data_IF_353841235691
#
_entry.id   IF_353841235691
#
_cell.length_a   1.000
_cell.length_b   1.000
_cell.length_c   1.000
_cell.angle_alpha   90.00
_cell.angle_beta   90.00
_cell.angle_gamma   90.00
#
_symmetry.space_group_name_H-M   'P 1'
#
loop_
_entity.id
_entity.type
_entity.pdbx_description
1 polymer ?
#
# COMPACT_ATOMS: atom_id res chain seq x y z
N UNK A 1 13.49 -2.62 -27.10
CA UNK A 1 13.50 -3.01 -25.20
C UNK A 1 13.74 -1.50 -25.28
N UNK A 2 12.74 -0.82 -24.93
CA UNK A 2 13.53 0.28 -24.02
C UNK A 2 13.93 0.22 -22.50
N UNK A 3 15.21 0.60 -22.55
CA UNK A 3 15.93 0.88 -21.45
C UNK A 3 15.29 1.51 -20.16
N UNK A 4 13.81 1.00 -19.39
CA UNK A 4 13.49 2.06 -18.95
C UNK A 4 13.50 1.21 -17.18
N UNK A 5 14.80 1.25 -16.50
CA UNK A 5 14.79 0.75 -15.69
C UNK A 5 13.85 -0.21 -15.29
N UNK A 6 13.93 -1.01 -13.96
CA UNK A 6 12.84 -2.33 -13.47
C UNK A 6 11.79 -2.04 -12.55
N UNK A 7 10.71 -2.41 -12.77
CA UNK A 7 9.19 -2.04 -11.90
C UNK A 7 9.78 -2.78 -10.51
N UNK A 8 9.63 -1.91 -9.26
CA UNK A 8 9.59 -2.52 -7.91
C UNK A 8 8.29 -2.73 -7.51
N UNK A 9 8.19 -4.00 -7.07
CA UNK A 9 6.78 -4.55 -6.65
C UNK A 9 7.08 -4.86 -4.87
N UNK A 10 6.05 -4.33 -4.42
CA UNK A 10 5.99 -3.87 -2.73
C UNK A 10 5.15 -4.86 -2.08
N UNK A 11 4.77 -5.83 -1.68
CA UNK A 11 3.81 -6.30 -0.92
C UNK A 11 4.12 -7.58 -0.32
N UNK A 12 3.79 -7.75 0.90
CA UNK A 12 3.79 -9.12 1.97
C UNK A 12 3.25 -9.70 1.68
N UNK A 13 2.55 -10.29 1.16
CA UNK A 13 1.37 -11.73 0.76
C UNK A 13 2.41 -12.69 -0.01
N UNK A 14 3.39 -13.37 0.02
CA UNK A 14 3.81 -13.81 -0.56
C UNK A 14 3.02 -14.59 -2.40
N UNK A 15 2.19 -14.50 -2.07
CA UNK A 15 1.07 -15.10 -3.45
C UNK A 15 0.47 -14.04 -4.65
N UNK A 16 0.21 -13.04 -3.76
CA UNK A 16 0.07 -12.12 -4.41
C UNK A 16 1.46 -11.10 -4.95
N UNK A 17 2.73 -11.19 -4.31
CA UNK A 17 3.82 -10.55 -4.98
C UNK A 17 4.54 -11.47 -5.80
N UNK A 18 4.04 -12.92 -5.81
CA UNK A 18 4.71 -13.82 -7.12
C UNK A 18 4.02 -13.60 -8.32
N UNK A 19 2.24 -13.24 -7.90
CA UNK A 19 0.83 -13.53 -9.14
C UNK A 19 1.91 -11.75 -9.82
N UNK A 20 1.83 -10.96 -9.24
CA UNK A 20 2.24 -9.64 -9.60
C UNK A 20 3.78 -9.73 -10.45
N UNK A 21 4.36 -9.98 -9.78
CA UNK A 21 5.72 -10.50 -10.46
C UNK A 21 6.23 -10.95 -11.68
N UNK A 22 5.45 -12.31 -11.96
CA UNK A 22 4.41 -13.48 -12.95
C UNK A 22 4.51 -12.56 -13.68
N UNK A 23 3.38 -11.94 -13.78
CA UNK A 23 2.33 -11.35 -15.07
C UNK A 23 3.35 -10.03 -15.41
N UNK A 24 3.86 -9.45 -14.71
CA UNK A 24 5.00 -8.66 -15.52
C UNK A 24 5.91 -9.04 -16.25
N UNK A 25 7.04 -9.73 -15.61
CA UNK A 25 8.17 -10.60 -15.95
C UNK A 25 7.58 -11.23 -17.53
N UNK A 26 6.44 -11.77 -17.36
CA UNK A 26 5.97 -12.70 -18.58
C UNK A 26 5.51 -11.36 -20.21
N UNK A 27 5.73 -10.39 -19.72
CA UNK A 27 5.58 -9.11 -20.23
C UNK A 27 6.70 -8.52 -20.80
N UNK A 28 7.70 -8.80 -20.33
CA UNK A 28 8.84 -8.59 -20.45
C UNK A 28 9.61 -7.25 -19.58
N UNK A 29 8.73 -7.06 -19.11
CA UNK A 29 9.53 -6.09 -17.79
C UNK A 29 10.76 -6.92 -17.02
N UNK A 30 11.40 -5.69 -16.46
CA UNK A 30 12.38 -6.41 -14.99
C UNK A 30 11.67 -6.17 -14.24
N UNK A 31 11.74 -6.73 -12.81
CA UNK A 31 10.97 -6.55 -11.82
C UNK A 31 11.81 -6.75 -10.33
N UNK A 32 11.77 -5.91 -9.70
CA UNK A 32 12.47 -6.16 -8.30
C UNK A 32 11.47 -6.40 -7.05
N UNK A 33 11.97 -7.31 -6.20
CA UNK A 33 10.65 -7.15 -4.96
C UNK A 33 10.81 -6.53 -3.84
N UNK A 34 10.02 -6.69 -3.23
CA UNK A 34 10.57 -6.04 -1.56
C UNK A 34 8.98 -6.19 -0.73
N UNK A 35 8.92 -6.37 0.85
CA UNK A 35 8.13 -6.97 1.36
C UNK A 35 7.38 -6.46 2.03
N UNK A 36 7.93 -5.04 2.10
CA UNK A 36 7.23 -3.77 2.56
C UNK A 36 8.04 -2.27 2.47
N UNK A 37 7.45 -0.79 2.89
CA UNK A 37 8.22 -0.01 2.53
C UNK A 37 9.37 -0.22 2.99
N UNK A 38 9.77 -0.66 3.79
CA UNK A 38 11.52 -0.04 4.14
C UNK A 38 12.33 -0.82 3.24
N UNK A 39 11.78 -2.03 3.12
CA UNK A 39 13.02 -2.87 1.91
C UNK A 39 12.95 -2.24 0.32
N UNK A 40 11.44 -1.74 0.16
CA UNK A 40 11.33 -0.90 -1.11
C UNK A 40 12.27 0.29 -0.99
N UNK A 41 12.77 1.37 0.30
CA UNK A 41 13.52 2.42 -0.01
C UNK A 41 14.88 1.85 0.15
N UNK A 42 15.23 1.07 0.31
CA UNK A 42 16.89 0.16 0.59
C UNK A 42 16.99 -0.25 -0.98
N UNK A 43 16.37 -0.52 -1.51
CA UNK A 43 15.97 -0.79 -3.04
C UNK A 43 16.36 0.12 -4.15
N UNK A 44 15.20 1.66 -3.63
CA UNK A 44 15.46 2.37 -4.64
C UNK A 44 16.77 3.35 -4.10
N UNK A 45 17.90 3.35 -3.16
CA UNK A 45 18.65 3.85 -3.18
C UNK A 45 19.63 3.80 -3.64
N UNK A 46 19.56 2.21 -4.34
CA UNK A 46 20.61 0.96 -4.96
C UNK A 46 20.52 1.28 -6.42
N UNK A 47 19.38 1.53 -6.42
CA UNK A 47 18.83 1.84 -8.25
C UNK A 47 17.56 2.07 -8.31
N UNK A 48 17.47 3.45 -9.08
CA UNK A 48 16.35 4.08 -9.73
C UNK A 48 15.19 2.78 -10.24
N UNK A 49 14.16 2.13 -9.41
CA UNK A 49 12.87 2.01 -10.52
C UNK A 49 12.06 2.95 -11.64
N UNK A 50 11.73 2.14 -12.55
CA UNK A 50 11.12 3.40 -13.39
C UNK A 50 9.55 3.49 -12.94
N UNK A 51 8.80 2.61 -11.90
CA UNK A 51 7.89 2.65 -11.30
C UNK A 51 7.51 1.72 -9.86
N UNK A 52 6.50 2.22 -8.93
CA UNK A 52 6.40 1.17 -8.40
C UNK A 52 5.39 0.87 -7.88
N UNK A 53 5.06 -0.30 -8.05
CA UNK A 53 3.56 -0.70 -7.44
C UNK A 53 3.40 -1.41 -6.48
N UNK A 54 2.64 -0.97 -5.55
CA UNK A 54 2.73 -1.12 -4.01
C UNK A 54 1.75 -1.72 -3.44
N UNK A 55 1.45 -2.28 -2.23
CA UNK A 55 0.09 -2.55 -1.45
C UNK A 55 0.00 -1.47 -0.41
N UNK A 56 -1.25 -1.31 0.26
CA UNK A 56 -1.21 0.15 1.31
C UNK A 56 -0.77 -0.28 2.23
N UNK A 57 -1.10 -1.75 2.52
CA UNK A 57 -1.41 -2.45 4.26
C UNK A 57 -0.27 -3.30 4.47
N UNK A 58 1.43 -3.05 4.60
CA UNK A 58 1.85 -3.50 5.05
C UNK A 58 2.87 -3.95 6.51
N UNK A 59 3.33 -4.36 6.61
CA UNK A 59 3.97 -4.26 8.07
C UNK A 59 5.91 -3.76 7.79
N UNK A 60 5.99 -3.10 9.22
CA UNK A 60 7.20 -2.20 9.14
C UNK A 60 7.09 -0.94 9.19
N UNK A 61 6.79 -0.66 7.57
CA UNK A 61 6.33 0.73 6.71
C UNK A 61 5.28 0.28 5.41
N UNK A 62 4.41 0.68 5.84
CA UNK A 62 2.95 0.97 4.81
C UNK A 62 3.35 1.51 3.56
N UNK A 63 1.90 1.32 2.57
CA UNK A 63 2.34 1.95 1.25
C UNK A 63 2.30 3.75 1.43
N UNK A 64 1.21 4.43 1.96
CA UNK A 64 1.39 5.94 2.78
C UNK A 64 2.53 5.88 2.85
N UNK A 65 3.51 5.52 3.90
CA UNK A 65 4.22 6.28 4.49
C UNK A 65 5.76 5.61 3.27
N UNK A 66 5.77 4.83 2.50
CA UNK A 66 6.79 5.05 1.41
C UNK A 66 6.43 6.16 0.73
N UNK A 67 4.84 6.08 0.25
CA UNK A 67 4.95 7.45 -1.04
C UNK A 67 5.35 8.52 -0.19
N UNK A 68 4.96 8.64 1.01
CA UNK A 68 5.57 10.46 1.67
C UNK A 68 7.12 10.71 1.73
N UNK A 69 7.71 9.25 1.97
CA UNK A 69 9.61 9.60 1.96
C UNK A 69 9.75 9.68 0.49
N UNK A 70 8.91 8.98 -0.71
CA UNK A 70 9.28 9.04 -2.28
C UNK A 70 9.02 11.01 -2.08
N UNK A 71 7.87 11.04 -2.08
CA UNK A 71 7.87 12.38 -2.29
C UNK A 71 7.93 13.71 -1.57
N UNK A 72 8.46 13.51 -0.77
CA UNK A 72 10.10 14.54 -0.19
C UNK A 72 11.68 14.54 -0.25
N UNK A 73 11.76 13.64 -1.09
CA UNK A 73 12.78 13.46 -1.69
C UNK A 73 13.08 14.13 -3.01
N UNK A 74 13.71 14.81 -3.26
CA UNK A 74 14.14 15.68 -4.58
C UNK A 74 14.37 14.54 -5.77
N UNK A 75 14.99 13.61 -5.30
CA UNK A 75 15.46 12.47 -6.21
C UNK A 75 14.21 11.56 -6.89
N UNK A 76 13.53 11.07 -6.07
CA UNK A 76 12.73 9.99 -5.84
C UNK A 76 10.84 10.32 -6.12
N UNK A 77 10.63 11.68 -5.76
CA UNK A 77 9.43 12.64 -5.80
C UNK A 77 8.59 12.51 -7.24
N UNK A 78 9.79 12.28 -8.18
CA UNK A 78 9.03 11.87 -10.07
C UNK A 78 8.47 10.58 -10.01
N UNK A 79 8.83 9.67 -9.09
CA UNK A 79 8.28 8.34 -9.44
C UNK A 79 7.26 7.97 -9.68
N UNK A 80 6.91 7.33 -10.50
CA UNK A 80 5.08 6.50 -10.69
C UNK A 80 4.65 6.02 -9.46
N UNK A 81 3.82 5.80 -8.75
CA UNK A 81 3.14 4.77 -8.19
C UNK A 81 1.96 4.39 -8.39
N UNK A 82 1.59 2.91 -8.39
CA UNK A 82 0.81 2.19 -8.49
C UNK A 82 0.05 2.01 -6.92
N UNK A 83 -1.16 2.23 -6.23
CA UNK A 83 -1.93 2.15 -5.70
C UNK A 83 -2.22 -0.04 -5.44
N UNK A 84 -1.79 -0.98 -5.12
CA UNK A 84 -2.94 -2.15 -5.05
C UNK A 84 -3.43 -2.27 -3.37
N UNK A 85 -4.75 -2.29 -3.88
CA UNK A 85 -5.51 -2.27 -2.42
C UNK A 85 -6.55 -3.38 -2.19
N UNK A 86 -6.84 -3.95 -1.25
CA UNK A 86 -7.77 -5.25 -0.85
C UNK A 86 -9.24 -4.11 -1.11
N UNK A 87 -10.24 -4.69 -1.51
CA UNK A 87 -11.80 -4.59 -1.55
C UNK A 87 -11.90 -3.90 -0.67
N UNK A 88 -12.75 -2.67 -0.92
CA UNK A 88 -13.54 -1.69 0.39
C UNK A 88 -12.44 -0.41 0.46
N UNK A 89 -11.79 0.48 -0.42
CA UNK A 89 -11.01 1.51 -0.37
C UNK A 89 -12.49 2.50 -0.20
N UNK A 90 -12.28 3.06 1.01
CA UNK A 90 -13.34 4.67 0.54
C UNK A 90 -13.17 5.52 -0.34
N UNK A 91 -14.14 6.21 -0.79
CA UNK A 91 -13.60 7.64 -1.52
C UNK A 91 -12.27 8.25 -1.10
N UNK A 92 -12.58 8.79 0.28
CA UNK A 92 -11.57 9.59 1.08
C UNK A 92 -10.24 9.02 0.58
N UNK A 93 -9.54 7.40 0.58
CA UNK A 93 -8.80 6.85 0.82
C UNK A 93 -8.03 7.22 -0.91
N UNK A 94 -9.08 7.12 -1.67
CA UNK A 94 -8.42 7.57 -3.14
C UNK A 94 -8.22 9.10 -3.29
N UNK A 95 -8.67 9.50 -2.86
CA UNK A 95 -8.54 11.51 -2.56
C UNK A 95 -7.33 11.61 -2.13
N UNK A 96 -6.80 10.75 -0.55
CA UNK A 96 -5.77 11.08 0.18
C UNK A 96 -4.47 10.72 -0.83
N UNK A 97 -5.11 9.68 -1.33
CA UNK A 97 -3.74 8.69 -2.13
C UNK A 97 -3.60 9.83 -3.31
N UNK A 98 -4.06 10.33 -4.05
CA UNK A 98 -4.62 11.28 -5.07
C UNK A 98 -3.22 12.79 -4.17
N UNK A 99 -4.07 12.99 -3.24
CA UNK A 99 -2.94 14.40 -2.87
C UNK A 99 -2.36 13.89 -2.61
N UNK A 100 -1.71 12.78 -1.73
CA UNK A 100 -0.02 12.66 -1.47
C UNK A 100 0.83 12.04 -2.81
N UNK A 101 -0.23 12.25 -3.93
CA UNK A 101 1.08 11.85 -5.01
C UNK A 101 1.20 10.70 -6.17
N UNK A 102 0.07 9.73 -5.36
CA UNK A 102 -0.08 8.16 -5.86
C UNK A 102 -0.88 8.66 -7.39
N UNK A 103 0.19 7.81 -8.37
CA UNK A 103 -0.35 8.24 -9.91
C UNK A 103 -1.57 7.37 -10.22
N UNK A 104 -1.90 6.18 -9.33
CA UNK A 104 -2.97 5.12 -9.79
C UNK A 104 -3.37 4.23 -8.72
N UNK A 105 -4.55 3.87 -8.41
CA UNK A 105 -5.20 3.18 -7.71
C UNK A 105 -5.65 1.61 -8.81
N UNK A 106 -5.09 0.25 -7.84
CA UNK A 106 -5.86 -0.63 -8.70
C UNK A 106 -6.61 -1.19 -7.47
N UNK A 107 -7.81 -1.66 -7.78
CA UNK A 107 -8.36 -2.51 -6.75
C UNK A 107 -8.02 -4.28 -6.80
N UNK A 108 -8.11 -4.93 -5.90
CA UNK A 108 -7.76 -6.55 -5.51
C UNK A 108 -9.18 -6.86 -6.00
N UNK A 109 -9.60 -7.83 -6.50
CA UNK A 109 -8.82 -8.99 -7.41
C UNK A 109 -7.88 -7.99 -8.40
N UNK A 110 -6.92 -8.31 -8.85
CA UNK A 110 -6.38 -7.14 -10.04
C UNK A 110 -6.94 -7.93 -11.04
N UNK A 111 -7.40 -6.64 -12.36
CA UNK A 111 -8.02 -6.91 -13.52
C UNK A 111 -6.83 -7.13 -14.67
N UNK A 112 -6.24 -8.07 -14.45
CA UNK A 112 -4.47 -8.52 -15.45
C UNK A 112 -4.46 -7.28 -16.58
N UNK A 113 -5.58 -7.38 -17.66
CA UNK A 113 -5.58 -6.43 -18.96
C UNK A 113 -5.25 -5.11 -18.23
N UNK A 114 -6.19 -4.65 -17.80
CA UNK A 114 -6.12 -3.31 -17.15
C UNK A 114 -5.10 -2.67 -16.27
N UNK A 115 -4.18 -3.87 -15.51
CA UNK A 115 -3.30 -3.94 -14.73
C UNK A 115 -2.26 -3.69 -15.69
N UNK A 116 -1.63 -4.59 -16.44
CA UNK A 116 -1.17 -4.27 -17.40
C UNK A 116 -0.92 -3.08 -18.84
N UNK A 117 -1.85 -2.54 -18.84
CA UNK A 117 -2.20 -1.24 -19.72
C UNK A 117 -1.83 0.22 -18.85
N UNK A 118 -2.19 -0.12 -17.80
CA UNK A 118 -1.70 1.00 -16.66
C UNK A 118 -0.46 1.09 -16.49
N UNK A 119 0.52 0.24 -16.15
CA UNK A 119 1.87 0.36 -16.38
C UNK A 119 2.64 0.33 -17.19
N UNK A 120 1.87 0.25 -18.81
CA UNK A 120 2.38 0.50 -20.09
C UNK A 120 2.24 1.80 -20.10
N UNK A 121 1.41 2.49 -20.03
CA UNK A 121 0.90 3.74 -19.83
C UNK A 121 2.00 4.59 -19.19
N UNK A 122 1.84 4.75 -18.01
CA UNK A 122 2.81 4.92 -16.93
C UNK A 122 4.46 4.99 -17.37
N UNK A 123 4.93 4.17 -17.67
CA UNK A 123 6.19 4.17 -18.16
C UNK A 123 6.34 4.33 -19.12
N UNK A 124 5.46 4.67 -20.51
CA UNK A 124 5.31 5.36 -21.36
C UNK A 124 5.57 7.27 -20.78
N UNK A 125 5.58 7.44 -19.83
CA UNK A 125 4.84 8.94 -19.66
C UNK A 125 6.15 9.06 -19.20
N UNK A 126 6.80 8.17 -18.51
CA UNK A 126 8.26 8.28 -17.46
C UNK A 126 8.09 8.94 -16.51
N UNK A 127 8.94 9.78 -15.23
CA UNK A 127 9.22 10.58 -14.23
C UNK A 127 7.92 11.45 -14.52
N UNK A 128 7.13 11.88 -13.60
CA UNK A 128 6.21 12.87 -13.22
C UNK A 128 7.17 14.29 -13.24
N UNK A 129 7.68 15.22 -14.15
CA UNK A 129 8.57 16.03 -14.23
C UNK A 129 7.94 17.75 -13.12
N UNK A 130 6.99 17.62 -12.82
CA UNK A 130 6.25 18.61 -12.15
C UNK A 130 6.02 18.13 -10.54
N UNK A 131 6.04 17.17 -10.50
CA UNK A 131 6.08 17.06 -8.72
C UNK A 131 6.20 17.99 -7.59
N UNK A 132 5.46 18.37 -7.18
CA UNK A 132 5.99 19.33 -5.84
C UNK A 132 6.40 18.52 -4.41
N UNK A 133 6.65 19.53 -4.00
CA UNK A 133 7.31 18.61 -2.57
C UNK A 133 6.23 18.52 -1.87
N UNK A 134 5.64 17.26 -1.15
CA UNK A 134 4.76 17.20 -0.45
C UNK A 134 4.53 17.89 0.80
N UNK A 135 3.66 17.99 1.10
CA UNK A 135 3.52 19.11 2.55
C UNK A 135 3.45 18.12 3.44
N UNK A 136 4.29 18.48 4.73
CA UNK A 136 4.34 16.68 5.73
C UNK A 136 3.57 16.97 6.80
N UNK A 137 2.83 18.71 7.20
CA UNK A 137 1.95 18.85 8.14
C UNK A 137 0.25 18.29 7.66
N UNK A 138 0.48 18.30 6.30
CA UNK A 138 -0.94 18.21 5.94
C UNK A 138 -1.38 16.30 5.35
N UNK A 139 -0.05 15.87 5.10
CA UNK A 139 0.19 14.46 4.99
C UNK A 139 -0.26 14.17 6.13
N UNK A 140 0.40 14.26 7.58
CA UNK A 140 0.46 13.57 8.68
C UNK A 140 -0.35 13.80 9.69
N UNK A 141 -1.53 14.59 9.08
CA UNK A 141 -2.63 15.19 9.32
C UNK A 141 -3.79 14.38 9.07
N UNK A 142 -4.02 14.27 7.44
CA UNK A 142 -4.39 13.50 6.43
C UNK A 142 -4.29 11.92 7.22
N UNK A 143 -3.04 11.43 6.80
CA UNK A 143 -2.94 10.10 7.43
C UNK A 143 -3.44 9.30 8.48
N UNK A 144 -3.36 10.51 10.26
CA UNK A 144 -3.67 10.04 10.86
C UNK A 144 -5.20 9.59 11.05
N UNK A 145 -6.33 10.72 10.81
CA UNK A 145 -7.52 11.00 10.17
C UNK A 145 -8.14 9.56 9.75
N UNK A 146 -7.22 8.96 8.66
CA UNK A 146 -7.74 7.78 8.15
C UNK A 146 -7.47 6.21 8.95
N UNK A 147 -6.17 6.50 9.80
CA UNK A 147 -5.70 5.41 10.69
C UNK A 147 -6.98 5.18 12.22
N UNK A 148 -7.21 6.26 12.62
CA UNK A 148 -8.31 6.84 13.52
C UNK A 148 -9.74 6.13 13.31
N UNK A 149 -9.69 6.43 11.88
CA UNK A 149 -11.12 5.64 11.54
C UNK A 149 -11.16 4.32 10.76
N UNK A 150 -9.90 3.58 10.15
CA UNK A 150 -9.87 2.02 10.09
C UNK A 150 -9.96 1.52 11.46
N UNK A 151 -8.95 1.93 12.54
CA UNK A 151 -9.17 1.60 13.76
C UNK A 151 -10.46 1.33 14.38
N UNK A 152 -11.46 2.31 14.42
CA UNK A 152 -12.28 2.28 14.81
C UNK A 152 -13.23 1.00 14.38
N UNK A 153 -13.22 1.05 13.04
CA UNK A 153 -13.75 0.19 11.77
C UNK A 153 -13.61 -1.44 12.49
N UNK A 154 -12.11 -1.24 12.60
CA UNK A 154 -11.52 -3.12 12.68
C UNK A 154 -12.09 -3.46 14.61
N UNK A 155 -11.52 -2.05 15.35
CA UNK A 155 -12.50 -2.06 15.91
C UNK A 155 -14.39 -3.05 16.76
N UNK A 156 -14.91 -2.53 15.64
CA UNK A 156 -16.16 -2.55 15.68
C UNK A 156 -16.10 -3.85 15.12
N UNK A 157 -15.30 -4.82 14.47
CA UNK A 157 -15.52 -5.80 13.65
C UNK A 157 -15.01 -6.79 14.26
N UNK A 158 -14.15 -6.80 15.53
CA UNK A 158 -13.41 -7.38 16.21
C UNK A 158 -15.12 -7.91 17.30
N UNK A 159 -15.49 -7.06 18.08
CA UNK A 159 -15.77 -7.05 18.60
C UNK A 159 -17.55 -7.87 18.31
N UNK A 160 -18.06 -7.63 16.92
CA UNK A 160 -18.93 -8.26 16.42
C UNK A 160 -18.35 -9.86 16.09
N UNK A 161 -17.62 -10.07 15.70
CA UNK A 161 -16.76 -11.56 15.28
C UNK A 161 -16.75 -12.29 16.76
N UNK A 162 -16.16 -12.16 17.57
CA UNK A 162 -16.27 -12.51 19.07
C UNK A 162 -17.57 -12.56 19.53
N UNK A 163 -18.84 -11.36 19.50
CA UNK A 163 -19.96 -11.74 19.79
C UNK A 163 -20.51 -13.20 18.88
N UNK A 164 -20.32 -13.42 17.90
CA UNK A 164 -20.86 -14.12 16.72
C UNK A 164 -20.02 -15.71 17.17
N UNK A 165 -18.83 -16.01 17.71
CA UNK A 165 -18.36 -16.73 17.87
C UNK A 165 -18.80 -17.52 19.38
N UNK A 166 -19.27 -16.72 20.14
CA UNK A 166 -20.20 -16.85 21.24
C UNK A 166 -21.63 -17.99 21.07
N UNK A 167 -22.24 -17.68 20.19
CA UNK A 167 -23.42 -18.25 19.76
C UNK A 167 -23.57 -19.51 18.38
N UNK A 168 -22.17 -19.41 17.44
CA UNK A 168 -21.97 -20.03 16.27
C UNK A 168 -21.50 -21.63 16.87
N UNK A 169 -22.14 -22.75 16.18
CA UNK A 169 -21.76 -24.16 16.58
C UNK A 169 -19.96 -24.55 16.43
N UNK A 170 -19.48 -25.34 17.17
CA UNK A 170 -18.34 -25.51 17.52
C UNK A 170 -17.08 -26.05 15.82
N UNK A 171 -18.50 -26.28 14.97
CA UNK A 171 -17.81 -27.02 13.49
C UNK A 171 -17.56 -25.40 12.89
N UNK A 172 -18.36 -24.42 12.85
CA UNK A 172 -18.56 -23.21 11.78
C UNK A 172 -17.27 -22.29 12.58
N UNK A 173 -16.99 -21.78 14.02
CA UNK A 173 -15.98 -21.38 14.79
C UNK A 173 -14.60 -21.40 14.04
N UNK A 174 -13.90 -22.55 13.21
CA UNK A 174 -12.68 -22.28 13.34
C UNK A 174 -12.61 -20.99 12.19
N UNK A 175 -13.34 -20.46 11.08
CA UNK A 175 -12.97 -19.62 9.83
C UNK A 175 -13.10 -18.91 10.34
N UNK A 176 -14.04 -18.53 11.49
CA UNK A 176 -14.27 -16.94 12.39
C UNK A 176 -13.22 -16.56 13.25
N UNK A 177 -12.09 -17.88 13.64
CA UNK A 177 -11.05 -17.49 14.90
C UNK A 177 -10.33 -17.22 14.12
N UNK A 178 -9.88 -17.61 12.38
CA UNK A 178 -8.57 -16.63 11.59
C UNK A 178 -9.29 -15.81 11.49
N UNK A 179 -10.25 -15.29 11.01
CA UNK A 179 -10.66 -14.08 10.68
C UNK A 179 -10.47 -13.12 11.86
N UNK A 180 -11.05 -13.57 12.83
CA UNK A 180 -10.72 -12.72 14.63
C UNK A 180 -9.48 -12.31 14.39
N UNK A 181 -8.47 -13.51 14.30
CA UNK A 181 -7.27 -13.18 14.38
C UNK A 181 -6.29 -12.47 13.38
N UNK A 182 -6.54 -12.15 12.00
CA UNK A 182 -6.31 -11.63 10.77
C UNK A 182 -6.78 -10.05 11.45
N UNK A 183 -7.74 -9.90 12.12
CA UNK A 183 -8.32 -8.17 12.33
C UNK A 183 -7.79 -8.10 13.28
N UNK A 184 -7.26 -8.95 14.42
CA UNK A 184 -6.23 -8.41 15.49
C UNK A 184 -4.85 -7.65 15.21
N UNK A 185 -4.85 -8.58 14.46
CA UNK A 185 -3.31 -8.19 13.56
C UNK A 185 -3.08 -6.90 13.01
N UNK A 186 -4.35 -6.44 12.40
CA UNK A 186 -4.23 -5.59 11.10
C UNK A 186 -4.45 -4.50 12.58
N UNK A 187 -5.69 -4.21 13.56
CA UNK A 187 -5.52 -3.40 14.25
C UNK A 187 -4.75 -2.82 14.98
N UNK A 188 -3.18 -3.47 15.81
CA UNK A 188 -2.02 -3.70 16.17
C UNK A 188 -1.22 -3.11 15.48
N UNK A 189 -1.28 -3.25 13.88
CA UNK A 189 -0.76 -2.90 12.96
C UNK A 189 -0.83 -1.01 12.68
N UNK A 190 -2.13 -0.85 12.68
CA UNK A 190 -2.58 0.14 12.40
C UNK A 190 -2.73 1.48 14.06
N UNK A 191 -2.46 0.55 15.27
CA UNK A 191 -2.20 0.94 16.33
C UNK A 191 -0.81 1.68 16.35
N UNK A 192 0.07 0.69 15.86
CA UNK A 192 1.37 1.19 15.64
C UNK A 192 1.77 1.96 15.46
N UNK A 193 1.25 2.08 13.92
CA UNK A 193 1.29 3.58 12.95
C UNK A 193 0.72 4.37 13.62
N UNK A 194 -0.29 4.54 14.43
CA UNK A 194 -1.08 5.95 14.71
C UNK A 194 0.37 6.59 15.94
N UNK A 195 0.92 5.18 16.43
CA UNK A 195 1.87 5.74 17.59
C UNK A 195 3.34 6.89 17.15
N UNK A 196 3.38 5.75 15.97
CA UNK A 196 4.71 6.34 14.90
C UNK A 196 4.29 7.74 14.54
N UNK A 197 3.16 8.08 13.79
CA UNK A 197 2.62 9.76 14.23
C UNK A 197 2.77 10.48 15.25
N UNK A 198 2.41 10.02 15.93
CA UNK A 198 2.23 10.74 17.53
C UNK A 198 3.48 11.28 18.05
N UNK A 199 4.56 10.35 17.54
CA UNK A 199 6.25 10.58 18.33
C UNK A 199 6.58 11.51 16.94
N UNK A 200 6.35 11.76 15.98
CA UNK A 200 6.90 12.49 14.48
C UNK A 200 6.20 14.03 14.86
N UNK A 201 4.85 13.77 15.15
CA UNK A 201 4.12 15.57 15.45
C UNK A 201 4.08 16.05 16.66
N UNK A 202 4.78 15.86 17.43
CA UNK A 202 4.71 15.85 18.96
C UNK A 202 3.50 16.22 19.55
N UNK A 203 2.75 15.38 19.69
CA UNK A 203 1.88 14.87 20.06
C UNK A 203 1.29 14.08 20.91
#
# INVERSE_FOLDING_TARGET
MTDKGPILVVEDVPDTLELVKVTLTFKGYQVITARNGREALEIIQQGHPALIVTDILMPQMDGFSLVHRLRIDPETRGLPVIFLSATYVAPEDKEFAAAIGVTRFIEKPIVIEEFLRTVAELLSRGTLADSKPLDARKFFEGYRERLEVKLKQKVSQIARTESMLETLPEEERKSFRISLQEAIEERDEIQTLLDQIHKQTGK
#
